data_IF_848788107502
#
_entry.id   IF_848788107502
#
_cell.length_a   1.000
_cell.length_b   1.000
_cell.length_c   1.000
_cell.angle_alpha   90.00
_cell.angle_beta   90.00
_cell.angle_gamma   90.00
#
_symmetry.space_group_name_H-M   'P 1'
#
loop_
_entity.id
_entity.type
_entity.pdbx_description
1 polymer ?
#
# COMPACT_ATOMS: atom_id res chain seq x y z
N UNK A 1 -8.16 49.43 -25.24
CA UNK A 1 -8.13 48.38 -24.64
C UNK A 1 -9.55 46.98 -25.43
N UNK A 2 -9.13 46.72 -26.10
CA UNK A 2 -9.88 45.30 -26.25
C UNK A 2 -11.28 44.77 -25.76
N UNK A 3 -12.53 45.03 -25.95
CA UNK A 3 -13.40 44.49 -25.01
C UNK A 3 -13.70 42.78 -25.30
N UNK A 4 -12.71 42.25 -27.01
CA UNK A 4 -12.57 41.16 -27.55
C UNK A 4 -12.05 40.03 -26.39
N UNK A 5 -11.36 40.54 -25.54
CA UNK A 5 -10.49 39.60 -24.24
C UNK A 5 -11.02 39.12 -22.91
N UNK A 6 -12.18 40.27 -22.92
CA UNK A 6 -12.79 39.80 -21.99
C UNK A 6 -14.29 38.73 -21.62
N UNK A 7 -14.91 38.40 -22.67
CA UNK A 7 -15.51 37.50 -22.87
C UNK A 7 -15.27 36.05 -23.34
N UNK A 8 -13.72 35.85 -23.47
CA UNK A 8 -12.91 34.76 -23.39
C UNK A 8 -12.93 33.83 -22.40
N UNK A 9 -12.90 34.54 -21.01
CA UNK A 9 -12.07 34.18 -20.19
C UNK A 9 -13.55 33.88 -19.21
N UNK A 10 -14.61 34.09 -19.44
CA UNK A 10 -16.01 33.81 -18.74
C UNK A 10 -16.67 32.79 -19.75
N UNK A 11 -16.49 32.37 -20.87
CA UNK A 11 -16.82 31.18 -21.35
C UNK A 11 -15.93 30.03 -21.44
N UNK A 12 -14.64 29.75 -20.73
CA UNK A 12 -13.89 28.92 -19.86
C UNK A 12 -14.06 28.46 -18.95
N UNK A 13 -14.76 29.30 -17.68
CA UNK A 13 -15.10 28.93 -16.90
C UNK A 13 -16.87 28.08 -16.46
N UNK A 14 -17.16 28.42 -17.53
CA UNK A 14 -18.29 27.73 -17.72
C UNK A 14 -18.50 26.03 -18.23
N UNK A 15 -17.42 25.84 -18.92
CA UNK A 15 -17.22 24.68 -19.64
C UNK A 15 -16.70 23.46 -18.60
N UNK A 16 -16.14 23.80 -17.63
CA UNK A 16 -15.27 23.00 -16.26
C UNK A 16 -16.36 22.16 -15.25
N UNK A 17 -17.42 23.37 -15.15
CA UNK A 17 -18.81 23.48 -14.54
C UNK A 17 -19.73 22.43 -15.21
N UNK A 18 -19.54 21.93 -16.29
CA UNK A 18 -20.74 21.45 -17.07
C UNK A 18 -20.61 19.41 -17.63
N UNK A 19 -19.23 19.41 -17.11
CA UNK A 19 -18.89 18.03 -17.25
C UNK A 19 -19.00 16.75 -16.56
N UNK A 20 -19.39 16.88 -15.34
CA UNK A 20 -19.61 16.10 -14.15
C UNK A 20 -21.39 15.60 -14.73
N UNK A 21 -21.34 14.63 -15.71
CA UNK A 21 -22.02 13.52 -15.86
C UNK A 21 -21.66 12.52 -14.94
N UNK A 22 -23.02 12.55 -14.36
CA UNK A 22 -22.74 11.52 -13.12
C UNK A 22 -22.89 10.19 -13.44
N UNK A 23 -21.86 9.51 -13.27
CA UNK A 23 -21.67 8.09 -13.55
C UNK A 23 -22.18 7.82 -12.02
N UNK A 24 -23.06 5.93 -12.25
CA UNK A 24 -23.78 5.93 -11.21
C UNK A 24 -22.73 5.58 -9.87
N UNK A 25 -23.07 6.62 -9.20
CA UNK A 25 -22.00 6.27 -7.68
C UNK A 25 -22.53 4.71 -7.07
N UNK A 26 -21.92 3.52 -8.14
CA UNK A 26 -21.50 2.53 -6.42
C UNK A 26 -20.65 3.68 -5.79
N UNK A 27 -21.15 3.09 -4.54
CA UNK A 27 -19.94 3.61 -3.96
C UNK A 27 -18.74 2.84 -3.96
N UNK A 28 -17.94 3.54 -4.96
CA UNK A 28 -16.94 2.62 -4.70
C UNK A 28 -15.77 3.17 -3.32
N UNK A 29 -15.29 2.63 -2.26
CA UNK A 29 -14.78 2.70 -1.36
C UNK A 29 -13.81 3.66 -1.34
N UNK A 30 -13.80 5.52 -0.97
CA UNK A 30 -12.53 6.13 -1.50
C UNK A 30 -11.40 5.72 -1.10
N UNK A 31 -10.69 5.54 -2.50
CA UNK A 31 -9.68 5.24 -2.34
C UNK A 31 -8.37 5.86 -1.33
N UNK A 32 -7.59 5.29 -0.18
CA UNK A 32 -6.96 5.77 0.87
C UNK A 32 -5.76 5.27 0.84
N UNK A 33 -4.56 6.77 1.02
CA UNK A 33 -3.27 6.43 0.88
C UNK A 33 -2.76 6.57 2.12
N UNK A 34 -2.07 5.21 2.69
CA UNK A 34 -1.49 5.67 4.07
C UNK A 34 -0.48 6.69 4.06
N UNK A 35 -0.09 7.68 5.35
CA UNK A 35 0.17 8.85 5.29
C UNK A 35 0.09 9.74 4.47
N UNK A 36 -1.40 10.01 3.66
CA UNK A 36 -1.93 11.26 2.88
C UNK A 36 -2.99 11.78 4.09
N UNK A 37 -3.01 12.67 4.61
CA UNK A 37 -3.98 13.51 5.38
C UNK A 37 -5.21 14.16 4.57
N UNK A 38 -4.29 15.05 3.58
CA UNK A 38 -4.98 16.05 2.55
C UNK A 38 -5.87 15.43 1.34
N UNK A 39 -5.75 14.29 1.30
CA UNK A 39 -6.27 13.12 0.33
C UNK A 39 -5.89 13.86 -1.23
N UNK A 40 -4.95 14.25 -1.56
CA UNK A 40 -4.18 14.59 -2.46
C UNK A 40 -3.35 13.71 -3.42
N UNK A 41 -3.08 12.52 -2.50
CA UNK A 41 -2.38 11.15 -2.80
C UNK A 41 -0.63 11.14 -3.08
N UNK A 42 -0.41 12.06 -2.13
CA UNK A 42 1.07 12.15 -2.00
C UNK A 42 1.22 12.22 -0.47
N UNK A 43 2.72 11.60 -0.33
CA UNK A 43 2.86 11.67 1.32
C UNK A 43 4.03 12.65 1.66
N UNK A 44 3.74 13.87 1.99
CA UNK A 44 4.08 14.88 2.03
C UNK A 44 4.13 15.17 3.15
N UNK A 45 5.34 16.29 3.78
CA UNK A 45 5.41 17.48 4.77
C UNK A 45 3.90 17.82 5.65
N UNK A 46 3.37 18.26 3.95
CA UNK A 46 1.95 18.60 4.98
C UNK A 46 1.16 17.87 5.92
N UNK A 47 0.87 16.66 5.11
CA UNK A 47 0.42 15.29 5.82
C UNK A 47 0.91 15.40 7.43
N UNK A 48 2.06 14.77 7.36
CA UNK A 48 3.22 14.74 9.15
C UNK A 48 2.43 16.24 10.00
N UNK A 49 2.19 17.44 9.26
CA UNK A 49 1.98 18.58 9.98
C UNK A 49 0.45 18.56 10.37
N UNK A 50 -0.35 17.88 9.78
CA UNK A 50 -1.62 17.47 9.69
C UNK A 50 -2.22 16.59 10.97
N UNK A 51 -1.22 15.65 10.74
CA UNK A 51 -1.07 14.54 11.94
C UNK A 51 -0.79 14.93 13.15
N UNK A 52 0.43 16.00 13.11
CA UNK A 52 0.76 16.46 14.38
C UNK A 52 -0.48 17.55 14.96
N UNK A 53 -0.99 18.42 13.87
CA UNK A 53 -1.89 19.44 14.21
C UNK A 53 -3.76 18.55 15.45
N UNK A 54 -3.20 17.68 14.48
CA UNK A 54 -4.70 16.39 15.46
C UNK A 54 -3.86 16.25 16.81
N UNK A 55 -3.05 16.22 16.78
CA UNK A 55 -2.65 15.14 17.98
C UNK A 55 -2.57 16.58 19.11
N UNK A 56 -2.19 17.34 18.17
CA UNK A 56 -1.92 18.84 19.69
C UNK A 56 -2.98 19.56 19.59
N UNK A 57 -3.73 19.40 18.96
CA UNK A 57 -5.72 20.16 19.34
C UNK A 57 -6.02 18.92 20.21
N UNK A 58 -5.71 17.81 20.51
CA UNK A 58 -6.35 16.27 21.24
C UNK A 58 -6.12 16.50 22.79
N UNK A 59 -4.70 17.14 23.01
CA UNK A 59 -3.90 17.92 24.34
C UNK A 59 -4.15 18.99 25.12
N UNK A 60 -5.30 19.58 24.38
CA UNK A 60 -6.03 20.78 24.60
C UNK A 60 -7.81 20.64 24.64
N UNK A 61 -7.95 19.16 24.34
CA UNK A 61 -9.16 19.04 24.44
C UNK A 61 -9.98 19.45 23.49
N UNK A 62 -9.93 20.13 22.27
CA UNK A 62 -10.57 20.54 21.02
C UNK A 62 -11.46 19.70 19.96
N UNK A 63 -10.47 18.60 20.21
CA UNK A 63 -10.90 17.18 19.13
C UNK A 63 -9.85 15.96 19.46
N UNK A 64 -10.58 14.55 19.46
CA UNK A 64 -9.84 13.59 19.97
C UNK A 64 -8.95 12.74 18.86
N UNK A 65 -7.85 12.71 18.93
CA UNK A 65 -6.98 11.78 18.41
C UNK A 65 -6.96 10.17 17.90
N UNK A 66 -8.19 9.56 18.59
CA UNK A 66 -8.63 8.46 18.19
C UNK A 66 -8.80 8.27 16.88
N UNK A 67 -7.89 7.24 16.28
CA UNK A 67 -8.14 6.14 14.74
C UNK A 67 -9.45 6.10 14.63
N UNK A 68 -10.52 6.48 13.22
CA UNK A 68 -11.43 6.47 13.10
C UNK A 68 -11.68 6.15 11.19
N UNK A 69 -12.50 5.62 10.56
CA UNK A 69 -12.98 5.65 9.36
C UNK A 69 -12.31 6.94 8.30
N UNK A 70 -12.20 8.14 9.38
CA UNK A 70 -11.65 9.16 8.55
C UNK A 70 -10.68 9.75 8.74
N UNK A 71 -9.64 9.14 9.91
CA UNK A 71 -8.56 9.68 9.94
C UNK A 71 -7.33 8.24 10.30
N UNK A 72 -7.47 7.50 9.85
CA UNK A 72 -6.56 5.94 9.94
C UNK A 72 -5.53 5.99 9.16
N UNK A 73 -5.95 6.09 8.13
CA UNK A 73 -4.26 6.85 7.14
C UNK A 73 -3.39 7.46 7.96
N UNK A 74 -3.62 8.26 9.21
CA UNK A 74 -2.84 8.63 9.68
C UNK A 74 -2.07 8.01 11.09
N UNK A 75 -2.98 7.11 11.19
CA UNK A 75 -2.34 5.86 12.29
C UNK A 75 -1.39 4.88 11.97
N UNK A 76 -0.26 5.23 11.89
CA UNK A 76 0.67 4.64 11.31
C UNK A 76 1.11 3.34 11.84
N UNK A 77 1.07 3.69 13.05
CA UNK A 77 1.71 2.26 14.02
C UNK A 77 0.89 1.36 14.49
N UNK A 78 -0.53 2.12 13.83
CA UNK A 78 -1.98 1.14 14.27
C UNK A 78 -2.43 0.83 15.78
N UNK A 79 -1.67 1.72 16.27
CA UNK A 79 -2.21 1.69 17.75
C UNK A 79 -3.57 2.12 18.69
N UNK A 80 -4.39 2.40 17.28
CA UNK A 80 -5.38 3.03 17.21
C UNK A 80 -5.73 4.64 18.07
N UNK A 81 -4.17 5.43 17.83
CA UNK A 81 -4.10 6.84 18.54
C UNK A 81 -3.18 7.19 17.63
N UNK A 82 -3.90 8.74 16.71
CA UNK A 82 -2.70 9.31 16.29
C UNK A 82 -2.22 10.43 17.32
N UNK A 83 -0.76 10.19 17.30
CA UNK A 83 0.34 10.84 18.26
C UNK A 83 1.40 11.17 17.07
N UNK A 84 2.49 11.95 17.89
CA UNK A 84 3.58 12.50 17.83
C UNK A 84 4.30 11.77 16.78
N UNK A 85 4.13 9.97 17.07
CA UNK A 85 5.18 9.37 16.03
C UNK A 85 4.71 9.02 15.10
N UNK A 86 3.50 9.14 15.10
CA UNK A 86 2.59 9.28 13.18
C UNK A 86 3.30 10.22 12.81
N UNK A 87 2.97 11.38 13.01
CA UNK A 87 3.56 12.51 12.56
C UNK A 87 5.29 12.86 11.60
N UNK A 88 5.91 12.06 12.76
CA UNK A 88 7.00 11.58 12.96
C UNK A 88 7.67 10.54 11.51
N UNK A 89 6.82 9.59 11.26
CA UNK A 89 6.55 8.22 10.45
C UNK A 89 6.45 9.16 9.20
N UNK A 90 5.12 9.80 8.83
CA UNK A 90 4.87 10.41 7.96
C UNK A 90 5.85 11.16 7.41
N UNK A 91 6.92 11.97 8.21
CA UNK A 91 7.56 12.86 7.87
C UNK A 91 9.08 12.21 7.80
N UNK A 92 9.34 10.82 7.99
CA UNK A 92 10.37 9.93 7.79
C UNK A 92 10.08 9.37 6.47
N UNK A 93 8.90 8.99 6.10
CA UNK A 93 8.75 8.79 4.96
C UNK A 93 8.78 9.54 3.66
N UNK A 94 8.24 10.44 4.12
CA UNK A 94 8.38 11.64 2.75
C UNK A 94 10.08 11.81 2.78
N UNK A 95 10.62 12.18 3.56
CA UNK A 95 12.06 12.66 3.44
C UNK A 95 12.93 11.74 2.97
N UNK A 96 13.15 10.38 3.22
CA UNK A 96 13.50 8.99 2.16
C UNK A 96 13.17 8.73 0.77
N UNK A 97 11.94 9.37 0.55
CA UNK A 97 11.27 9.39 -0.91
C UNK A 97 11.84 10.13 -1.37
N UNK A 98 11.67 11.47 -0.65
CA UNK A 98 12.38 12.67 -1.61
C UNK A 98 14.48 12.11 -1.96
N UNK A 99 14.81 11.51 -1.17
CA UNK A 99 15.71 11.15 -1.45
C UNK A 99 16.29 10.06 -2.93
N UNK A 100 14.73 9.44 -3.26
CA UNK A 100 14.90 8.41 -4.29
C UNK A 100 14.90 7.16 -3.27
N UNK A 101 14.99 7.39 -1.77
CA UNK A 101 14.29 6.05 -1.16
C UNK A 101 12.79 5.12 -1.70
N UNK A 102 12.74 4.21 -0.94
CA UNK A 102 11.50 3.04 -1.20
C UNK A 102 11.31 2.91 0.28
N UNK A 103 10.81 4.04 0.81
CA UNK A 103 10.48 3.58 2.59
C UNK A 103 9.31 2.58 2.19
N UNK A 104 9.23 1.61 3.63
CA UNK A 104 8.21 0.83 3.97
C UNK A 104 7.82 1.22 5.09
N UNK A 105 6.33 1.51 4.89
CA UNK A 105 5.47 1.92 6.04
C UNK A 105 5.38 0.82 7.44
N UNK A 106 6.09 -0.52 7.13
CA UNK A 106 6.30 -1.59 8.12
C UNK A 106 7.83 -1.19 8.70
N UNK A 107 8.56 -0.71 8.06
CA UNK A 107 10.22 -0.78 8.59
C UNK A 107 10.29 0.60 9.46
N UNK A 108 9.54 1.78 8.89
CA UNK A 108 9.11 2.84 9.75
C UNK A 108 8.52 2.35 10.77
N UNK A 109 7.65 1.89 11.05
CA UNK A 109 6.95 1.05 12.23
C UNK A 109 7.93 0.54 13.07
N UNK A 110 9.06 -0.76 12.28
CA UNK A 110 9.84 -1.16 13.44
C UNK A 110 11.06 -0.25 13.69
N UNK A 111 11.26 0.76 13.43
CA UNK A 111 12.34 1.83 13.59
C UNK A 111 11.23 2.27 14.67
N UNK A 112 10.40 2.67 15.22
CA UNK A 112 9.50 3.21 16.54
C UNK A 112 10.27 2.90 18.20
N UNK A 113 11.40 1.89 17.87
CA UNK A 113 11.61 0.82 19.37
C UNK A 113 10.57 0.70 20.18
N UNK A 114 9.17 1.03 19.98
CA UNK A 114 7.58 1.75 20.83
C UNK A 114 6.77 1.26 19.67
N UNK A 115 6.38 -0.31 19.94
CA UNK A 115 5.49 -1.02 19.89
C UNK A 115 4.73 -0.42 20.88
N UNK A 116 3.96 0.64 21.55
CA UNK A 116 3.66 0.93 22.28
C UNK A 116 2.02 0.49 22.35
N UNK A 117 1.21 -0.55 22.54
CA UNK A 117 -0.12 -0.69 22.84
C UNK A 117 -0.46 0.64 24.30
N UNK A 118 -0.50 1.69 24.04
CA UNK A 118 -1.27 2.74 24.78
C UNK A 118 -2.33 2.52 25.94
N UNK A 119 -2.41 0.99 26.22
CA UNK A 119 -3.33 0.19 27.08
C UNK A 119 -2.16 -0.63 28.18
N UNK A 120 -1.06 -0.44 27.96
CA UNK A 120 -0.06 -0.93 28.46
C UNK A 120 -0.10 -2.51 28.75
N UNK A 121 -0.36 -2.96 27.80
CA UNK A 121 0.06 -4.45 27.11
C UNK A 121 1.65 -4.48 26.31
N UNK A 122 2.48 -4.86 26.63
CA UNK A 122 3.71 -5.46 26.40
C UNK A 122 3.45 -6.48 25.34
N UNK A 123 3.88 -6.60 23.91
CA UNK A 123 3.71 -7.41 22.97
C UNK A 123 3.96 -8.86 23.26
N UNK A 124 3.06 -9.58 23.99
CA UNK A 124 3.33 -11.19 24.62
C UNK A 124 3.39 -11.44 22.94
N UNK A 125 4.80 -11.76 22.70
CA UNK A 125 5.23 -12.51 21.78
C UNK A 125 4.21 -14.26 21.87
N UNK A 126 3.27 -13.71 20.86
CA UNK A 126 1.65 -14.85 21.08
C UNK A 126 2.54 -16.26 21.13
N UNK A 127 2.78 -17.30 21.77
CA UNK A 127 2.89 -18.91 21.83
C UNK A 127 1.89 -19.25 20.87
N UNK A 128 2.39 -19.70 19.81
CA UNK A 128 1.09 -20.48 18.91
C UNK A 128 0.51 -21.65 19.61
N UNK A 129 -0.05 -21.92 20.82
CA UNK A 129 -0.18 -23.15 21.67
C UNK A 129 -2.12 -22.51 21.98
N UNK A 130 -2.79 -21.51 22.32
CA UNK A 130 -4.34 -21.82 22.62
C UNK A 130 -4.87 -20.49 21.88
N UNK A 131 -5.96 -21.04 21.26
CA UNK A 131 -7.16 -20.73 20.47
C UNK A 131 -7.79 -19.69 21.66
N UNK A 132 -7.38 -18.08 21.86
CA UNK A 132 -8.50 -17.22 22.01
C UNK A 132 -8.10 -15.90 21.49
N UNK A 133 -9.55 -16.14 20.95
CA UNK A 133 -9.68 -14.66 19.72
C UNK A 133 -9.49 -13.31 20.38
N UNK A 134 -8.60 -12.57 19.69
CA UNK A 134 -8.70 -11.08 19.65
C UNK A 134 -9.56 -10.54 19.72
N UNK A 135 -10.18 -9.60 20.31
CA UNK A 135 -11.60 -8.91 20.08
C UNK A 135 -11.62 -8.36 18.54
N UNK A 136 -12.54 -8.54 18.17
CA UNK A 136 -12.65 -7.72 17.08
C UNK A 136 -13.55 -6.01 17.02
N UNK A 137 -13.26 -5.30 18.06
CA UNK A 137 -13.83 -4.43 18.49
C UNK A 137 -12.56 -3.31 18.66
N UNK A 138 -11.30 -3.42 18.34
CA UNK A 138 -10.68 -2.67 17.78
C UNK A 138 -10.67 -1.62 16.35
N UNK A 139 -10.89 -0.52 16.59
CA UNK A 139 -11.13 -0.17 14.83
C UNK A 139 -10.56 -0.46 13.54
N UNK A 140 -9.24 -1.08 13.58
CA UNK A 140 -8.03 -1.27 12.79
C UNK A 140 -7.25 -2.45 13.73
N UNK A 141 -8.12 -3.81 13.44
CA UNK A 141 -6.97 -5.15 14.11
C UNK A 141 -5.98 -4.99 13.36
N UNK A 142 -4.43 -5.01 13.89
CA UNK A 142 -3.47 -5.42 13.20
C UNK A 142 -3.48 -7.06 13.33
N UNK A 143 -3.58 -7.53 11.87
CA UNK A 143 -3.43 -8.62 11.47
C UNK A 143 -2.17 -9.57 11.49
N UNK A 144 -1.62 -9.59 12.53
CA UNK A 144 -0.04 -9.60 12.10
C UNK A 144 0.77 -9.60 11.08
N UNK A 145 0.63 -9.37 9.96
CA UNK A 145 1.10 -9.72 8.72
C UNK A 145 0.50 -8.05 7.80
N UNK A 146 1.24 -7.99 7.28
CA UNK A 146 1.16 -6.40 6.14
C UNK A 146 1.08 -6.84 4.67
N UNK A 147 0.56 -6.64 4.08
CA UNK A 147 1.02 -6.82 2.34
C UNK A 147 0.91 -5.31 2.27
N UNK A 148 2.19 -4.55 1.80
CA UNK A 148 2.22 -3.11 1.07
C UNK A 148 2.79 -3.06 -0.37
N UNK A 149 1.68 -2.24 -0.87
CA UNK A 149 2.27 -1.93 -2.28
C UNK A 149 3.26 -0.71 -2.30
N UNK A 150 4.51 -0.10 -3.12
CA UNK A 150 5.53 0.33 -3.07
C UNK A 150 4.61 1.85 -3.62
N UNK A 151 4.48 2.51 -3.48
CA UNK A 151 4.53 4.25 -4.04
C UNK A 151 5.60 4.78 -5.16
N UNK A 152 5.19 5.36 -6.01
CA UNK A 152 6.18 5.56 -7.25
C UNK A 152 5.80 6.95 -7.86
N UNK A 153 6.57 7.85 -8.24
CA UNK A 153 6.38 8.65 -9.28
C UNK A 153 6.94 8.17 -10.93
N UNK A 154 6.22 8.43 -11.61
CA UNK A 154 6.97 8.47 -13.24
C UNK A 154 6.24 9.60 -14.25
N UNK A 155 7.25 9.64 -15.29
CA UNK A 155 7.10 10.69 -16.70
C UNK A 155 5.95 9.60 -17.45
N UNK A 156 5.22 10.26 -18.26
CA UNK A 156 4.95 9.72 -19.27
C UNK A 156 5.32 9.23 -20.21
N UNK A 157 5.23 7.84 -20.35
CA UNK A 157 5.80 6.71 -20.76
C UNK A 157 7.19 5.62 -20.52
N UNK A 158 7.06 6.39 -19.61
CA UNK A 158 7.84 5.84 -18.53
C UNK A 158 7.95 4.40 -17.85
N UNK A 159 8.31 2.89 -17.81
CA UNK A 159 8.14 1.81 -17.35
C UNK A 159 8.98 1.72 -16.38
N UNK A 160 7.95 1.46 -15.12
CA UNK A 160 8.22 1.38 -13.69
C UNK A 160 8.05 0.27 -12.99
N UNK A 161 9.01 0.08 -11.65
CA UNK A 161 8.78 -1.33 -11.43
C UNK A 161 8.65 -0.80 -9.93
N UNK A 162 6.78 -1.66 -9.48
CA UNK A 162 6.13 -1.60 -7.91
C UNK A 162 6.72 -3.07 -7.60
N UNK A 163 6.98 -2.68 -6.04
CA UNK A 163 7.55 -3.98 -5.52
C UNK A 163 5.94 -4.01 -4.26
N UNK A 164 5.77 -5.35 -4.21
CA UNK A 164 5.11 -5.73 -3.22
C UNK A 164 5.31 -6.05 -2.09
N UNK A 165 5.57 -5.53 -0.69
CA UNK A 165 5.94 -6.32 0.18
C UNK A 165 5.15 -6.54 1.50
N UNK A 166 5.76 -7.71 2.21
CA UNK A 166 5.07 -8.57 3.27
C UNK A 166 5.96 -8.17 4.29
N UNK A 167 5.82 -7.66 5.82
CA UNK A 167 6.03 -7.84 6.92
C UNK A 167 5.10 -8.81 7.82
N UNK A 168 5.82 -9.29 9.01
CA UNK A 168 5.21 -9.78 9.71
C UNK A 168 5.24 -11.39 8.94
N UNK A 169 5.84 -11.86 8.54
CA UNK A 169 6.15 -13.25 8.15
C UNK A 169 6.89 -14.28 8.75
N UNK A 170 6.58 -15.39 9.16
CA UNK A 170 7.40 -15.73 10.00
C UNK A 170 8.30 -17.25 9.04
N UNK A 171 7.14 -17.52 7.82
CA UNK A 171 7.28 -18.65 7.07
C UNK A 171 6.00 -18.54 6.02
N UNK A 172 6.35 -18.50 4.40
CA UNK A 172 5.84 -18.80 3.59
C UNK A 172 5.68 -19.78 2.69
N UNK A 173 4.71 -20.76 2.66
CA UNK A 173 4.66 -22.35 1.27
C UNK A 173 4.17 -21.65 0.23
N UNK A 174 3.36 -21.22 0.13
CA UNK A 174 2.53 -20.50 -1.05
C UNK A 174 1.75 -19.49 -0.98
N UNK A 175 1.31 -18.86 -1.86
CA UNK A 175 1.14 -17.77 -1.87
C UNK A 175 -0.60 -17.41 -3.71
N UNK A 176 -1.29 -16.77 -3.29
CA UNK A 176 -2.16 -16.15 -4.88
C UNK A 176 -1.92 -14.98 -4.27
N UNK A 177 -1.26 -14.26 -5.27
CA UNK A 177 -0.95 -12.53 -5.62
C UNK A 177 -2.22 -12.16 -6.19
N UNK A 178 -2.63 -11.08 -6.45
CA UNK A 178 -3.91 -10.63 -7.54
C UNK A 178 -3.12 -8.77 -6.75
N UNK A 179 -2.35 -7.87 -7.70
CA UNK A 179 -2.57 -6.39 -7.68
C UNK A 179 -3.19 -6.25 -9.28
N UNK A 180 -4.81 -5.88 -9.42
CA UNK A 180 -5.56 -5.95 -10.32
C UNK A 180 -4.45 -4.48 -11.34
N UNK A 181 -4.37 -4.51 -12.23
CA UNK A 181 -3.60 -3.68 -13.32
C UNK A 181 -4.66 -2.45 -13.11
N UNK A 182 -3.76 -1.41 -13.00
CA UNK A 182 -4.61 -0.01 -12.96
C UNK A 182 -5.22 0.13 -14.49
N UNK A 183 -6.51 0.87 -14.46
CA UNK A 183 -7.10 1.19 -15.17
C UNK A 183 -6.38 2.08 -16.25
N UNK A 184 -5.65 2.23 -17.38
CA UNK A 184 -4.93 2.74 -18.20
C UNK A 184 -3.47 2.86 -18.10
N UNK A 185 -2.88 1.78 -17.10
CA UNK A 185 -1.47 1.34 -17.19
C UNK A 185 -1.20 0.13 -18.07
N UNK A 186 0.00 0.10 -18.82
CA UNK A 186 0.07 -1.19 -19.29
C UNK A 186 0.83 -2.39 -18.65
N UNK A 187 -0.02 -3.21 -18.25
CA UNK A 187 1.35 -4.41 -17.38
C UNK A 187 2.22 -5.26 -18.14
N UNK A 188 3.25 -4.94 -18.05
CA UNK A 188 4.60 -5.32 -19.10
C UNK A 188 4.91 -6.76 -18.21
N UNK A 189 5.20 -7.34 -16.71
CA UNK A 189 6.03 -8.09 -16.48
C UNK A 189 5.38 -7.75 -14.53
N UNK A 190 5.34 -9.31 -14.48
CA UNK A 190 5.81 -9.62 -13.38
C UNK A 190 6.63 -10.75 -12.85
N UNK A 191 7.79 -10.13 -11.57
CA UNK A 191 8.92 -11.04 -11.17
C UNK A 191 8.36 -11.65 -9.50
N UNK A 192 9.03 -12.53 -9.57
CA UNK A 192 8.93 -13.17 -8.17
C UNK A 192 10.49 -12.79 -7.30
N UNK A 193 10.31 -12.55 -6.09
CA UNK A 193 11.20 -12.02 -5.33
C UNK A 193 11.82 -12.90 -4.16
N UNK A 194 11.21 -14.36 -4.31
CA UNK A 194 11.50 -15.19 -3.12
C UNK A 194 12.53 -15.66 -3.92
N UNK A 195 13.87 -16.20 -2.65
CA UNK A 195 14.45 -17.08 -2.82
C UNK A 195 14.61 -18.44 -3.11
N UNK A 196 13.95 -18.64 -4.32
CA UNK A 196 13.19 -19.87 -5.26
C UNK A 196 15.06 -20.92 -5.33
N UNK A 197 16.06 -20.21 -4.98
CA UNK A 197 17.44 -21.39 -5.72
C UNK A 197 17.41 -21.44 -7.33
N UNK A 198 18.41 -22.04 -7.76
CA UNK A 198 18.66 -22.38 -9.05
C UNK A 198 17.13 -22.41 -10.02
N UNK A 199 16.77 -21.55 -10.73
CA UNK A 199 16.05 -21.93 -12.07
C UNK A 199 16.20 -23.17 -12.79
N UNK A 200 15.38 -23.88 -12.89
CA UNK A 200 15.34 -25.46 -13.75
C UNK A 200 14.97 -24.81 -14.94
N UNK A 201 13.86 -24.51 -15.14
CA UNK A 201 12.87 -24.27 -16.05
C UNK A 201 12.15 -22.62 -16.20
N UNK A 202 12.37 -21.98 -17.33
CA UNK A 202 11.56 -20.61 -17.39
C UNK A 202 10.70 -20.62 -18.81
N UNK A 203 9.71 -20.85 -18.52
CA UNK A 203 8.62 -19.86 -19.93
C UNK A 203 8.20 -18.58 -19.53
N UNK A 204 7.78 -17.97 -20.53
CA UNK A 204 7.13 -16.74 -20.17
C UNK A 204 6.22 -16.58 -18.91
N UNK A 205 5.46 -17.66 -18.52
CA UNK A 205 4.88 -17.37 -17.33
C UNK A 205 4.69 -18.58 -15.99
N UNK A 206 5.68 -18.93 -16.16
CA UNK A 206 6.14 -20.57 -15.29
C UNK A 206 7.71 -20.60 -15.12
N UNK A 207 7.73 -20.59 -13.98
CA UNK A 207 9.56 -20.56 -13.47
C UNK A 207 9.36 -21.80 -12.51
N UNK A 208 10.32 -22.89 -12.81
CA UNK A 208 10.57 -24.07 -12.08
C UNK A 208 11.71 -23.54 -11.59
N UNK A 209 12.01 -23.50 -10.37
CA UNK A 209 13.13 -23.69 -9.45
C UNK A 209 13.45 -24.92 -8.45
N UNK A 210 14.78 -24.48 -7.63
CA UNK A 210 14.93 -25.70 -6.75
C UNK A 210 13.90 -25.52 -5.75
N UNK A 211 13.39 -24.49 -4.93
CA UNK A 211 12.63 -24.63 -3.95
C UNK A 211 11.17 -24.10 -4.49
N UNK A 212 10.71 -23.98 -5.85
CA UNK A 212 9.35 -23.77 -5.47
C UNK A 212 8.90 -23.43 -7.36
N UNK A 213 7.93 -23.15 -7.15
CA UNK A 213 7.09 -22.60 -8.68
C UNK A 213 6.12 -21.72 -9.09
N UNK A 214 6.64 -20.83 -9.97
CA UNK A 214 5.94 -19.74 -9.81
C UNK A 214 4.80 -19.59 -11.34
N UNK A 215 3.73 -19.32 -10.99
CA UNK A 215 2.84 -18.89 -12.35
C UNK A 215 2.55 -17.64 -12.29
N UNK A 216 2.78 -16.49 -13.57
CA UNK A 216 3.18 -15.43 -13.42
C UNK A 216 1.80 -14.73 -14.95
N UNK A 217 0.86 -14.14 -14.61
CA UNK A 217 0.20 -13.54 -15.57
C UNK A 217 0.26 -12.16 -15.27
N UNK A 218 0.97 -11.56 -16.04
CA UNK A 218 0.31 -9.89 -16.11
C UNK A 218 -0.31 -9.29 -16.49
N UNK A 219 -0.97 -9.28 -17.63
CA UNK A 219 -2.40 -8.61 -18.14
C UNK A 219 -3.56 -8.79 -17.18
N UNK A 220 -3.66 -9.14 -16.04
CA UNK A 220 -4.34 -9.83 -14.92
C UNK A 220 -3.38 -9.28 -13.60
N UNK A 221 -2.46 -9.13 -13.25
CA UNK A 221 -2.14 -8.83 -12.17
C UNK A 221 -1.59 -9.85 -11.38
N UNK A 222 -1.95 -11.28 -11.55
CA UNK A 222 -1.86 -12.30 -11.11
C UNK A 222 -0.65 -12.78 -11.00
N UNK A 223 0.24 -13.49 -9.58
CA UNK A 223 1.31 -14.11 -9.53
C UNK A 223 0.75 -15.73 -8.68
N UNK A 224 1.00 -16.61 -8.39
CA UNK A 224 0.61 -17.95 -7.62
C UNK A 224 2.01 -18.61 -7.74
N UNK A 225 2.61 -18.65 -6.29
CA UNK A 225 3.66 -19.22 -5.80
C UNK A 225 3.18 -20.83 -5.19
N UNK A 226 4.16 -21.94 -5.23
CA UNK A 226 4.24 -23.05 -3.78
C UNK A 226 5.91 -23.39 -4.05
N UNK A 227 5.79 -23.48 -2.54
CA UNK A 227 7.15 -23.66 -1.91
C UNK A 227 7.00 -25.37 -2.38
N UNK A 228 8.29 -26.23 -2.53
CA UNK A 228 8.15 -27.57 -2.81
C UNK A 228 8.57 -28.37 -1.41
N UNK A 229 9.58 -27.86 -1.17
CA UNK A 229 10.43 -28.43 0.15
C UNK A 229 10.29 -27.61 1.46
N UNK A 230 10.69 -26.23 1.32
CA UNK A 230 10.50 -26.05 2.71
C UNK A 230 10.22 -23.99 2.25
N UNK A 231 9.82 -23.74 3.41
CA UNK A 231 8.93 -22.47 3.53
C UNK A 231 10.15 -21.14 3.78
N UNK A 232 9.54 -20.33 2.32
CA UNK A 232 10.23 -19.81 2.25
C UNK A 232 10.44 -18.02 3.01
N UNK A 233 11.50 -17.29 3.09
CA UNK A 233 11.33 -15.62 3.89
C UNK A 233 11.47 -14.92 2.78
N UNK A 234 11.03 -13.55 2.22
CA UNK A 234 11.58 -12.42 1.51
C UNK A 234 13.02 -11.70 2.34
N UNK A 235 14.09 -11.71 1.73
CA UNK A 235 15.21 -11.43 2.32
C UNK A 235 15.27 -9.99 2.26
N UNK A 236 14.54 -9.25 1.43
CA UNK A 236 14.13 -7.52 2.12
C UNK A 236 12.52 -7.23 1.98
N UNK A 237 11.82 -8.42 2.40
CA UNK A 237 10.50 -8.00 2.66
C UNK A 237 9.42 -8.20 1.25
N UNK A 238 9.98 -8.02 -0.09
CA UNK A 238 9.91 -8.10 -1.03
C UNK A 238 9.34 -9.57 -1.65
N UNK A 239 7.98 -10.14 -1.96
CA UNK A 239 7.73 -10.82 -2.54
C UNK A 239 7.34 -10.86 -3.72
N UNK A 240 6.96 -9.99 -4.47
CA UNK A 240 6.53 -9.73 -6.01
C UNK A 240 7.20 -8.43 -6.44
N UNK A 241 7.52 -8.13 -7.88
CA UNK A 241 7.42 -6.98 -8.45
C UNK A 241 6.41 -7.07 -9.66
N UNK A 242 5.90 -5.57 -9.81
CA UNK A 242 5.10 -5.75 -10.90
C UNK A 242 5.62 -4.74 -11.69
N UNK A 243 5.53 -4.18 -13.10
CA UNK A 243 6.20 -3.66 -13.83
C UNK A 243 5.11 -2.80 -15.16
N UNK A 244 5.36 -2.09 -15.01
CA UNK A 244 4.22 -0.92 -15.64
C UNK A 244 4.72 -0.11 -16.83
N UNK A 245 4.03 0.08 -17.79
CA UNK A 245 4.22 1.25 -18.26
C UNK A 245 3.26 2.78 -18.56
N UNK A 246 3.56 3.94 -17.97
CA UNK A 246 2.60 4.66 -18.31
C UNK A 246 2.24 5.38 -19.71
N UNK A 247 1.44 5.27 -19.58
CA UNK A 247 0.63 5.96 -21.45
C UNK A 247 1.84 7.05 -21.25
N UNK A 248 2.30 7.72 -22.79
CA UNK A 248 2.79 8.41 -23.00
C UNK A 248 2.12 9.76 -23.65
N UNK A 249 0.68 9.57 -23.67
CA UNK A 249 -0.34 10.42 -23.21
C UNK A 249 -1.04 11.47 -22.00
N UNK A 250 -0.15 10.44 -20.91
CA UNK A 250 -0.70 10.06 -19.33
C UNK A 250 -0.01 12.11 -18.75
N UNK A 251 -1.37 12.81 -18.09
CA UNK A 251 -1.00 14.27 -17.84
C UNK A 251 -0.53 13.93 -16.23
N UNK A 252 0.75 14.85 -16.48
CA UNK A 252 1.34 15.80 -14.68
C UNK A 252 -0.44 16.07 -13.67
N UNK A 253 0.17 14.97 -13.13
CA UNK A 253 -1.31 14.79 -11.94
C UNK A 253 -1.88 13.65 -11.92
N UNK A 254 -1.69 12.69 -12.95
CA UNK A 254 -2.49 11.48 -13.44
C UNK A 254 -1.81 10.55 -11.94
N UNK A 255 -3.64 10.12 -11.22
CA UNK A 255 -2.98 8.98 -10.54
C UNK A 255 -3.40 7.88 -10.85
N UNK A 256 -2.30 6.73 -10.82
CA UNK A 256 -2.98 5.40 -10.59
C UNK A 256 -3.15 4.68 -9.82
N UNK A 257 -4.17 4.23 -8.73
CA UNK A 257 -4.23 3.24 -7.46
C UNK A 257 -3.82 2.39 -7.66
N UNK A 258 -2.69 1.69 -6.86
CA UNK A 258 -2.21 -0.08 -7.10
C UNK A 258 -3.03 -0.40 -5.69
N UNK A 259 -4.19 -1.38 -5.82
CA UNK A 259 -4.50 -2.20 -4.84
C UNK A 259 -4.55 -3.35 -4.91
N UNK A 260 -3.92 -4.34 -3.65
CA UNK A 260 -4.37 -5.80 -3.73
C UNK A 260 -5.84 -6.27 -4.07
N UNK A 261 -6.35 -7.25 -4.61
CA UNK A 261 -7.71 -7.73 -4.88
C UNK A 261 -7.41 -8.55 -3.26
N UNK A 262 -8.03 -8.26 -2.46
CA UNK A 262 -8.00 -8.86 -1.55
C UNK A 262 -9.04 -10.15 -0.78
N UNK A 263 -9.86 -10.43 -1.99
CA UNK A 263 -11.14 -11.53 -2.23
C UNK A 263 -10.27 -12.36 -2.37
N UNK A 264 -9.07 -11.79 -3.76
CA UNK A 264 -8.69 -13.39 -4.69
C UNK A 264 -7.02 -13.33 -3.99
N UNK A 265 -6.60 -13.07 -3.45
CA UNK A 265 -5.00 -12.69 -2.74
C UNK A 265 -5.38 -13.19 -1.33
N UNK A 266 -4.35 -15.09 -1.44
CA UNK A 266 -3.99 -15.37 -0.14
C UNK A 266 -2.34 -15.76 -0.13
N UNK A 267 -2.04 -16.16 1.09
CA UNK A 267 -0.79 -16.15 1.56
C UNK A 267 -0.85 -17.54 2.17
N UNK A 268 -0.58 -18.01 2.43
CA UNK A 268 -0.10 -19.71 3.28
C UNK A 268 1.02 -19.77 4.32
N UNK A 269 1.12 -19.99 5.64
CA UNK A 269 2.06 -19.81 6.38
C UNK A 269 2.28 -21.97 6.49
N UNK A 270 3.39 -21.88 7.43
CA UNK A 270 3.83 -23.17 7.15
C UNK A 270 2.00 -24.45 7.56
N UNK A 271 2.92 -24.87 8.70
CA UNK A 271 2.25 -26.56 9.04
C UNK A 271 0.51 -26.57 9.12
N UNK A 272 -0.10 -25.65 9.46
CA UNK A 272 -1.64 -25.33 9.38
C UNK A 272 -2.13 -24.90 8.32
N UNK A 273 -1.85 -24.87 7.10
CA UNK A 273 -1.80 -24.20 5.24
C UNK A 273 -3.60 -23.27 5.74
N UNK A 274 -3.42 -22.34 6.96
CA UNK A 274 -4.44 -21.77 7.24
C UNK A 274 -3.89 -20.22 6.58
N UNK A 275 -4.83 -19.12 5.72
CA UNK A 275 -4.17 -18.47 4.70
C UNK A 275 -4.02 -17.32 6.05
N UNK A 276 -2.88 -16.56 6.07
CA UNK A 276 -2.51 -15.06 6.82
C UNK A 276 -3.61 -14.38 6.57
N UNK A 277 -4.14 -14.05 7.71
CA UNK A 277 -5.05 -12.26 7.84
C UNK A 277 -3.85 -11.60 7.92
N UNK A 278 -4.30 -10.39 7.21
CA UNK A 278 -3.48 -9.53 6.84
C UNK A 278 -3.76 -8.00 6.66
N UNK A 279 -3.13 -6.66 7.26
CA UNK A 279 -3.38 -5.76 6.62
C UNK A 279 -3.14 -4.99 5.09
N UNK A 280 -3.68 -4.67 4.36
CA UNK A 280 -3.52 -4.22 3.18
C UNK A 280 -3.02 -2.38 3.31
N UNK A 281 -2.19 -1.89 2.62
CA UNK A 281 -1.58 -1.03 2.62
C UNK A 281 -1.38 -1.04 1.13
N UNK A 282 -1.93 -0.10 0.57
CA UNK A 282 -2.26 0.38 -1.21
C UNK A 282 -1.03 1.15 -1.13
N UNK A 283 -0.62 1.46 -2.56
CA UNK A 283 0.29 2.15 -3.38
C UNK A 283 -0.41 2.92 -4.78
N UNK A 284 0.16 3.86 -5.37
CA UNK A 284 -0.19 4.79 -6.14
C UNK A 284 1.25 4.69 -7.16
N UNK A 285 0.96 5.41 -8.36
CA UNK A 285 2.03 5.78 -9.31
C UNK A 285 1.41 6.90 -9.74
N UNK A 286 1.94 8.42 -8.79
CA UNK A 286 1.60 9.89 -9.76
C UNK A 286 1.98 10.17 -10.86
N UNK A 287 1.61 10.60 -11.87
CA UNK A 287 2.60 11.62 -12.98
C UNK A 287 2.97 12.35 -12.90
N UNK A 288 4.33 13.22 -12.91
CA UNK A 288 4.95 14.19 -13.05
C UNK A 288 4.84 14.67 -14.38
#
# INVERSE_FOLDING_TARGET
MNLKKITAFLSAAAAALAMMQALPASAQEPFRLTGDLDYDYLVTANDAQLALNLYAESLVGNQTNTATDDNYQADIDMDGIVDVMDAQNILNYFCLSMLGEQPLWADLRELSDYISYHDGSEYLQYSLEEHDFVPQNEPFPNNGMYLEVGCRTAAPGETITIPVYASGLTTVTSAKLFLDPPEGLEPVSISCALPLGEIKEKDDRVLTAENGLVYLYPPVGSMFWVTIDEPLLPENGIIAEYTYTVPEDAKPGTIYPLHVNAPKTTLFGGENHNGYQYTLLDGVIVVQ
#
